data_IF_090614921635
#
_entry.id   IF_090614921635
#
_cell.length_a   1.000
_cell.length_b   1.000
_cell.length_c   1.000
_cell.angle_alpha   90.00
_cell.angle_beta   90.00
_cell.angle_gamma   90.00
#
_symmetry.space_group_name_H-M   'P 1'
#
loop_
_entity.id
_entity.type
_entity.pdbx_description
1 polymer ?
#
# COMPACT_ATOMS: atom_id res chain seq x y z
N UNK A 1 13.99 11.95 15.63
CA UNK A 1 14.58 11.81 14.35
C UNK A 1 15.04 13.37 13.98
N UNK A 2 14.87 14.33 14.64
CA UNK A 2 15.44 16.13 14.45
C UNK A 2 16.71 15.61 13.97
N UNK A 3 16.74 15.93 12.56
CA UNK A 3 18.24 16.26 11.96
C UNK A 3 18.87 15.07 11.72
N UNK A 4 18.28 14.01 12.00
CA UNK A 4 18.55 12.63 10.86
C UNK A 4 18.26 13.37 9.28
N UNK A 5 19.01 12.17 8.11
CA UNK A 5 19.01 12.49 6.83
C UNK A 5 18.28 10.83 6.93
N UNK A 6 16.59 11.26 6.09
CA UNK A 6 15.47 10.38 5.74
C UNK A 6 16.02 9.83 4.34
N UNK A 7 15.86 8.74 3.62
CA UNK A 7 15.39 8.11 2.79
C UNK A 7 14.25 7.83 1.91
N UNK A 8 13.40 8.11 1.29
CA UNK A 8 11.87 7.72 0.69
C UNK A 8 12.32 6.67 -0.24
N UNK A 9 12.25 5.51 -0.92
CA UNK A 9 11.89 4.54 -1.68
C UNK A 9 10.70 4.53 -2.32
N UNK A 10 10.38 4.83 -3.04
CA UNK A 10 8.68 4.60 -3.85
C UNK A 10 8.08 5.97 -3.43
N UNK A 11 9.03 7.17 -3.45
CA UNK A 11 8.70 8.65 -2.85
C UNK A 11 7.35 8.86 -3.86
N UNK A 12 7.23 8.48 -5.17
CA UNK A 12 6.33 8.85 -5.81
C UNK A 12 4.86 8.45 -5.74
N UNK A 13 4.96 7.24 -5.43
CA UNK A 13 3.44 6.44 -5.11
C UNK A 13 2.77 6.77 -3.71
N UNK A 14 1.75 6.36 -3.87
CA UNK A 14 0.70 6.98 -2.85
C UNK A 14 1.23 7.10 -1.51
N UNK A 15 1.62 6.09 -0.87
CA UNK A 15 2.17 6.28 0.73
C UNK A 15 3.45 7.19 0.80
N UNK A 16 4.32 6.83 -0.38
CA UNK A 16 5.92 7.37 -0.67
C UNK A 16 5.17 9.15 -0.54
N UNK A 17 4.85 9.87 -1.12
CA UNK A 17 4.32 11.20 -1.11
C UNK A 17 3.58 11.47 0.18
N UNK A 18 2.89 11.22 0.83
CA UNK A 18 2.07 11.32 1.86
C UNK A 18 3.12 11.71 3.18
N UNK A 19 4.18 10.48 3.41
CA UNK A 19 4.81 10.15 3.76
C UNK A 19 5.75 11.39 3.63
N UNK A 20 6.85 11.96 2.46
CA UNK A 20 7.25 12.90 2.61
C UNK A 20 6.64 14.19 3.31
N UNK A 21 5.05 14.67 2.75
CA UNK A 21 4.57 15.50 3.27
C UNK A 21 4.52 15.31 4.25
N UNK A 22 4.35 14.39 5.37
CA UNK A 22 4.51 14.59 6.79
C UNK A 22 5.44 15.01 7.58
N UNK A 23 6.68 14.02 6.69
CA UNK A 23 8.41 14.69 6.95
C UNK A 23 8.33 16.07 6.78
N UNK A 24 8.20 16.51 6.20
CA UNK A 24 8.18 17.79 5.95
C UNK A 24 7.70 18.74 7.11
N UNK A 25 6.22 18.54 7.11
CA UNK A 25 5.52 19.34 8.21
C UNK A 25 6.27 19.51 9.72
N UNK A 26 7.21 18.08 10.07
CA UNK A 26 8.07 17.67 11.22
C UNK A 26 9.17 18.13 10.91
N UNK A 27 9.90 19.58 9.56
CA UNK A 27 11.14 19.84 8.47
C UNK A 27 12.35 18.91 8.91
N UNK A 28 12.13 17.46 8.73
CA UNK A 28 12.69 16.77 8.39
C UNK A 28 13.46 16.95 7.43
N UNK A 29 14.68 16.25 7.06
CA UNK A 29 15.62 16.77 5.77
C UNK A 29 15.53 14.90 5.05
N UNK A 30 14.75 15.61 3.82
CA UNK A 30 14.32 14.09 3.15
C UNK A 30 15.11 14.17 1.31
N UNK A 31 15.40 12.90 1.81
CA UNK A 31 16.10 12.17 0.08
C UNK A 31 14.97 11.60 -0.64
N UNK A 32 14.39 11.43 -1.41
CA UNK A 32 13.74 10.94 -2.28
C UNK A 32 14.49 9.94 -3.47
N UNK A 33 13.86 8.64 -3.49
CA UNK A 33 14.54 7.99 -4.18
C UNK A 33 13.73 7.70 -5.33
N UNK A 34 13.50 8.11 -6.83
CA UNK A 34 12.62 8.00 -7.83
C UNK A 34 13.53 7.22 -8.78
N UNK A 35 12.23 6.16 -9.63
CA UNK A 35 12.79 5.84 -10.87
C UNK A 35 12.92 7.15 -12.36
N UNK A 36 14.24 6.29 -12.81
CA UNK A 36 14.90 7.46 -13.89
C UNK A 36 14.10 8.41 -14.92
N UNK A 37 12.88 7.71 -15.25
CA UNK A 37 11.87 7.94 -16.24
C UNK A 37 10.31 8.57 -15.00
N UNK A 38 10.55 7.83 -14.30
CA UNK A 38 9.15 8.29 -13.77
C UNK A 38 8.90 9.59 -12.70
N UNK A 39 7.31 10.42 -12.96
CA UNK A 39 7.06 11.48 -12.97
C UNK A 39 7.14 12.01 -11.84
N UNK A 40 7.65 13.13 -11.15
CA UNK A 40 7.76 14.00 -10.23
C UNK A 40 6.79 14.53 -9.60
N UNK A 41 5.61 14.71 -10.63
CA UNK A 41 4.37 15.66 -9.88
C UNK A 41 4.11 15.73 -8.57
N UNK A 42 4.36 14.08 -8.15
CA UNK A 42 2.96 14.32 -7.03
C UNK A 42 4.02 14.51 -5.52
N UNK A 43 5.19 14.68 -5.87
CA UNK A 43 6.81 15.71 -5.09
C UNK A 43 6.90 17.21 -5.61
N UNK A 44 5.78 17.63 -6.51
CA UNK A 44 5.90 19.41 -6.60
C UNK A 44 5.53 19.97 -5.43
N UNK A 45 6.21 21.15 -5.07
CA UNK A 45 6.53 22.04 -3.69
C UNK A 45 6.91 21.53 -2.01
N UNK A 46 7.22 20.32 -2.46
CA UNK A 46 7.76 19.70 -1.22
C UNK A 46 9.67 19.70 -1.25
N UNK A 47 9.83 19.76 0.12
CA UNK A 47 11.34 20.32 0.56
C UNK A 47 12.19 18.99 0.53
N UNK A 48 12.61 18.49 -0.55
CA UNK A 48 13.00 16.98 -1.09
C UNK A 48 14.20 17.05 -2.07
N UNK A 49 15.37 16.33 -1.78
CA UNK A 49 16.47 16.05 -2.30
C UNK A 49 15.76 14.84 -3.55
N UNK A 50 15.88 14.61 -4.60
CA UNK A 50 15.22 13.45 -5.48
C UNK A 50 16.73 13.31 -6.17
N UNK A 51 16.92 11.69 -5.81
CA UNK A 51 17.74 10.96 -6.24
C UNK A 51 16.93 9.99 -7.46
N UNK A 52 17.60 10.03 -8.10
CA UNK A 52 17.15 8.65 -9.55
C UNK A 52 18.21 7.57 -9.31
N UNK A 53 17.14 6.34 -9.05
CA UNK A 53 17.64 5.40 -9.05
C UNK A 53 16.36 3.72 -9.19
N UNK A 54 17.32 2.61 -9.31
CA UNK A 54 16.40 1.63 -8.98
C UNK A 54 16.78 0.47 -7.81
N UNK A 55 15.36 0.59 -6.78
CA UNK A 55 15.53 -1.00 -6.20
C UNK A 55 16.38 -2.08 -6.64
N UNK A 56 16.39 -2.38 -7.79
CA UNK A 56 16.96 -3.76 -8.82
C UNK A 56 18.22 -3.54 -8.82
N UNK A 57 18.91 -1.89 -8.33
CA UNK A 57 20.31 -1.80 -8.92
C UNK A 57 21.00 -1.16 -7.39
N UNK A 58 21.59 -2.26 -6.72
CA UNK A 58 22.53 -2.01 -5.77
C UNK A 58 23.25 -0.79 -5.95
N UNK A 59 24.17 -0.60 -6.81
CA UNK A 59 24.81 0.63 -6.92
C UNK A 59 23.81 2.00 -6.79
N UNK A 60 23.39 2.28 -7.65
CA UNK A 60 22.16 3.41 -7.34
C UNK A 60 21.85 3.50 -6.06
N UNK A 61 21.22 2.27 -4.65
CA UNK A 61 20.95 2.01 -3.96
C UNK A 61 21.75 3.02 -2.96
N UNK A 62 23.05 2.28 -2.95
CA UNK A 62 24.23 2.93 -2.30
C UNK A 62 25.06 4.06 -2.29
N UNK A 63 24.63 4.91 -3.35
CA UNK A 63 24.63 6.14 -3.77
C UNK A 63 23.35 6.63 -2.77
N UNK A 64 22.77 6.74 -3.37
CA UNK A 64 20.93 7.11 -2.63
C UNK A 64 21.69 6.99 -1.06
N UNK A 65 22.25 6.01 -0.49
CA UNK A 65 22.18 5.91 1.19
C UNK A 65 22.85 6.66 1.86
N UNK A 66 24.50 7.28 0.74
CA UNK A 66 25.43 8.09 1.49
C UNK A 66 24.82 9.23 2.55
N UNK A 67 25.05 8.74 3.70
CA UNK A 67 24.68 9.62 4.72
C UNK A 67 23.70 9.05 5.60
N UNK A 68 22.64 8.41 4.99
CA UNK A 68 21.43 8.56 5.42
C UNK A 68 21.15 7.62 6.83
N UNK A 69 20.82 8.04 7.89
CA UNK A 69 19.97 7.58 9.17
C UNK A 69 18.98 6.50 8.85
N UNK A 70 18.01 7.02 8.15
CA UNK A 70 16.41 6.39 8.49
C UNK A 70 16.57 5.83 6.94
N UNK A 71 16.39 5.25 6.23
CA UNK A 71 15.80 4.35 5.01
C UNK A 71 14.27 4.26 5.31
N UNK A 72 13.11 4.58 4.56
CA UNK A 72 11.65 4.08 4.16
C UNK A 72 11.70 3.39 3.11
N UNK A 73 11.78 2.07 3.23
CA UNK A 73 11.19 0.89 1.69
C UNK A 73 10.23 0.91 1.78
N UNK A 74 9.24 2.05 0.69
CA UNK A 74 8.17 1.87 0.22
C UNK A 74 7.72 1.23 -1.30
N UNK A 75 8.86 1.16 -2.04
CA UNK A 75 9.06 1.06 -3.53
C UNK A 75 8.80 -0.42 -3.25
N UNK A 76 7.61 -0.62 -4.36
CA UNK A 76 7.14 -2.25 -4.96
C UNK A 76 6.21 -2.11 -5.56
N UNK A 77 6.09 -2.74 -6.22
CA UNK A 77 4.43 -3.52 -7.32
C UNK A 77 3.54 -4.20 -6.91
N UNK A 78 2.42 -3.28 -6.96
CA UNK A 78 1.03 -3.28 -6.55
C UNK A 78 0.74 -3.56 -7.49
N UNK A 79 -0.02 -5.17 -7.95
CA UNK A 79 -0.39 -5.60 -8.36
C UNK A 79 -1.82 -7.10 -8.53
N UNK A 80 -2.89 -6.78 -9.12
CA UNK A 80 -3.74 -7.72 -9.18
C UNK A 80 -3.80 -8.59 -10.45
N UNK A 81 -3.14 -8.39 -11.53
CA UNK A 81 -2.65 -8.98 -12.49
C UNK A 81 -2.24 -10.81 -13.03
N UNK A 82 -2.39 -10.91 -13.21
CA UNK A 82 -2.20 -12.53 -13.56
C UNK A 82 -0.60 -12.30 -14.25
N UNK A 83 0.26 -13.45 -14.26
CA UNK A 83 1.70 -12.88 -15.26
C UNK A 83 2.88 -11.80 -14.88
N UNK A 84 2.66 -11.44 -13.32
CA UNK A 84 3.81 -10.63 -13.06
C UNK A 84 4.92 -11.20 -12.38
N UNK A 85 4.68 -12.44 -12.08
CA UNK A 85 5.93 -13.05 -11.20
C UNK A 85 6.87 -12.94 -11.00
N UNK A 86 7.03 -12.85 -12.35
CA UNK A 86 9.27 -12.71 -12.12
C UNK A 86 9.22 -11.30 -11.82
N UNK A 87 8.81 -10.28 -12.40
CA UNK A 87 8.73 -8.99 -12.21
C UNK A 87 8.64 -8.72 -10.52
N UNK A 88 7.23 -8.97 -10.17
CA UNK A 88 7.21 -8.75 -8.75
C UNK A 88 8.53 -10.07 -7.78
N UNK A 89 8.88 -11.16 -8.15
CA UNK A 89 10.14 -11.60 -7.04
C UNK A 89 11.25 -10.71 -7.41
N UNK A 90 11.70 -9.88 -8.53
CA UNK A 90 13.06 -9.42 -9.30
C UNK A 90 12.57 -7.98 -8.24
N UNK A 91 11.60 -7.07 -8.29
CA UNK A 91 11.16 -5.31 -7.45
C UNK A 91 10.80 -5.52 -5.93
N UNK A 92 10.28 -6.94 -5.93
CA UNK A 92 9.78 -6.97 -4.33
C UNK A 92 10.38 -7.51 -3.76
N UNK A 93 11.45 -8.87 -3.87
CA UNK A 93 11.62 -9.47 -3.36
C UNK A 93 12.90 -9.36 -3.30
N UNK A 94 13.89 -9.32 -4.85
CA UNK A 94 15.30 -8.76 -5.14
C UNK A 94 15.42 -7.07 -4.89
N UNK A 95 14.29 -6.50 -4.64
CA UNK A 95 14.85 -4.49 -4.57
C UNK A 95 14.53 -4.56 -2.56
N UNK A 96 14.33 -5.50 -2.03
CA UNK A 96 13.91 -5.87 -0.35
C UNK A 96 15.57 -6.13 -0.33
N UNK A 97 16.26 -7.29 -0.47
CA UNK A 97 17.74 -7.97 -0.59
C UNK A 97 18.68 -6.65 -1.13
N UNK A 98 18.27 -5.91 -2.24
CA UNK A 98 19.25 -4.43 -2.01
C UNK A 98 19.39 -3.69 -1.02
N UNK A 99 18.62 -3.56 -0.84
CA UNK A 99 17.72 -2.31 0.25
C UNK A 99 18.56 -3.11 1.70
N UNK A 100 18.78 -3.90 1.99
CA UNK A 100 18.97 -4.21 3.16
C UNK A 100 20.43 -4.66 2.93
N UNK A 101 20.59 -5.15 1.95
CA UNK A 101 22.11 -4.77 1.66
C UNK A 101 23.05 -3.53 1.56
N UNK A 102 22.35 -2.55 0.92
CA UNK A 102 22.49 -1.24 0.95
C UNK A 102 22.75 -0.55 2.02
N UNK A 103 21.42 -0.63 3.05
CA UNK A 103 21.72 -0.38 4.80
C UNK A 103 22.80 -0.77 5.47
N UNK A 104 23.27 -2.04 5.11
CA UNK A 104 24.34 -2.61 6.14
C UNK A 104 25.39 -1.66 5.47
N UNK A 105 25.46 -1.67 3.99
CA UNK A 105 27.06 -0.70 3.57
C UNK A 105 27.39 0.40 3.81
N UNK A 106 26.16 1.01 4.09
CA UNK A 106 26.02 2.77 4.23
C UNK A 106 25.74 3.42 5.65
N UNK A 107 25.61 2.06 6.22
CA UNK A 107 25.73 2.39 8.08
C UNK A 107 24.79 2.89 8.51
N UNK A 108 22.98 2.59 7.53
CA UNK A 108 21.39 2.82 8.06
C UNK A 108 21.51 2.41 9.47
N UNK A 109 21.09 3.85 10.09
CA UNK A 109 20.64 3.08 11.57
C UNK A 109 19.56 2.48 11.50
N UNK A 110 18.31 2.68 10.74
CA UNK A 110 17.35 2.00 10.82
C UNK A 110 16.49 2.02 9.35
N UNK A 111 16.35 0.81 9.10
CA UNK A 111 15.13 0.74 7.87
C UNK A 111 13.55 0.57 8.43
N UNK A 112 12.91 1.12 7.94
CA UNK A 112 11.49 0.82 7.74
C UNK A 112 10.82 0.11 6.63
N UNK A 113 10.51 -0.96 6.48
CA UNK A 113 10.00 -1.74 5.56
C UNK A 113 8.66 -1.56 5.46
N UNK A 114 7.73 -1.53 3.90
CA UNK A 114 6.51 -1.36 4.03
C UNK A 114 5.75 -2.68 3.09
N UNK A 115 5.57 -3.62 4.11
CA UNK A 115 4.89 -4.82 3.77
C UNK A 115 3.13 -4.65 3.36
N UNK A 116 2.64 -5.64 3.62
CA UNK A 116 1.49 -5.34 3.53
C UNK A 116 0.64 -6.49 4.61
N UNK A 117 -0.93 -6.29 4.66
CA UNK A 117 -1.66 -7.53 5.45
C UNK A 117 -1.42 -8.19 4.33
N UNK A 118 -1.46 -8.41 3.18
CA UNK A 118 -1.63 -9.98 2.56
C UNK A 118 -0.62 -10.58 2.39
N UNK A 119 0.36 -10.38 2.77
CA UNK A 119 1.65 -11.02 2.97
C UNK A 119 1.50 -11.94 4.82
N UNK A 120 0.59 -11.91 5.46
CA UNK A 120 0.35 -12.60 6.64
C UNK A 120 -0.35 -13.71 5.88
N UNK A 121 -0.69 -15.07 6.50
CA UNK A 121 -1.39 -16.19 6.50
C UNK A 121 -3.14 -15.88 6.96
N UNK A 122 -3.55 -15.79 6.03
CA UNK A 122 -4.74 -15.60 6.63
C UNK A 122 -5.86 -17.05 7.55
N UNK A 123 -5.80 -16.90 9.05
CA UNK A 123 -6.97 -17.58 9.82
C UNK A 123 -7.89 -17.98 8.58
N UNK A 124 -8.43 -19.01 9.73
CA UNK A 124 -9.80 -19.75 9.02
C UNK A 124 -10.90 -18.34 9.72
N UNK A 125 -12.27 -18.48 8.59
CA UNK A 125 -12.72 -17.38 8.04
C UNK A 125 -13.68 -17.21 9.99
N UNK A 126 -13.74 -15.50 10.38
CA UNK A 126 -14.00 -15.25 11.57
C UNK A 126 -13.14 -14.98 12.94
N UNK A 127 -11.95 -15.33 12.52
CA UNK A 127 -10.65 -15.26 13.81
C UNK A 127 -10.25 -13.77 12.95
N UNK A 128 -9.83 -13.15 13.59
CA UNK A 128 -9.46 -11.53 13.73
C UNK A 128 -8.10 -12.00 12.77
N UNK A 129 -7.10 -11.43 11.88
CA UNK A 129 -5.73 -11.40 11.51
C UNK A 129 -4.87 -10.28 12.43
N UNK A 130 -3.92 -10.58 13.07
CA UNK A 130 -3.17 -10.22 13.76
C UNK A 130 -1.45 -10.49 13.56
N UNK A 131 -0.79 -10.39 14.45
CA UNK A 131 0.60 -10.52 14.33
C UNK A 131 0.78 -11.56 14.64
N UNK A 132 0.16 -12.37 15.29
CA UNK A 132 0.37 -13.80 15.71
C UNK A 132 0.32 -14.91 14.60
N UNK A 133 -0.04 -14.13 13.20
CA UNK A 133 0.03 -15.62 12.20
C UNK A 133 1.44 -15.00 11.12
N UNK A 134 1.79 -16.41 11.38
CA UNK A 134 3.22 -16.14 10.01
C UNK A 134 3.19 -15.68 8.84
N UNK A 135 4.07 -14.70 8.00
CA UNK A 135 3.94 -14.19 6.80
C UNK A 135 4.46 -16.06 6.39
N UNK A 136 3.76 -16.59 5.37
CA UNK A 136 3.78 -17.46 4.82
C UNK A 136 3.29 -17.53 3.24
N UNK A 137 4.19 -17.82 2.62
CA UNK A 137 4.31 -17.60 0.88
C UNK A 137 3.10 -18.45 0.32
N UNK A 138 3.07 -19.63 0.99
CA UNK A 138 2.41 -20.69 0.33
C UNK A 138 1.05 -20.59 1.27
N UNK A 139 0.77 -20.28 2.37
CA UNK A 139 -0.74 -19.41 2.62
C UNK A 139 -1.69 -18.63 2.28
N UNK A 140 -1.01 -17.94 1.36
CA UNK A 140 -1.71 -16.55 1.07
C UNK A 140 -1.84 -16.74 -0.43
N UNK A 141 -2.87 -15.56 -0.89
CA UNK A 141 -3.91 -15.84 -1.92
C UNK A 141 -2.73 -14.83 -3.35
N UNK A 142 -2.43 -15.31 -3.99
CA UNK A 142 -2.05 -14.54 -5.40
C UNK A 142 -0.60 -14.15 -5.57
N UNK A 143 0.07 -13.48 -6.32
CA UNK A 143 1.62 -13.39 -6.85
C UNK A 143 2.02 -12.72 -6.00
N UNK A 144 1.24 -11.14 -5.79
CA UNK A 144 1.68 -9.83 -4.89
C UNK A 144 1.80 -11.02 -3.41
N UNK A 145 0.49 -11.22 -3.22
CA UNK A 145 0.69 -11.89 -1.79
C UNK A 145 2.03 -12.36 -1.09
N UNK A 146 2.42 -13.50 -1.74
CA UNK A 146 3.36 -14.84 -2.24
C UNK A 146 4.73 -13.47 -2.29
N UNK A 147 4.88 -12.40 -2.96
CA UNK A 147 5.81 -11.86 -3.44
C UNK A 147 6.72 -10.89 -1.66
N UNK A 148 5.62 -10.43 -1.19
CA UNK A 148 5.37 -9.78 -0.16
C UNK A 148 5.68 -10.83 0.88
N UNK A 149 5.20 -11.55 1.12
CA UNK A 149 5.66 -12.55 2.53
C UNK A 149 7.10 -13.35 2.21
N UNK A 150 7.81 -13.43 1.07
CA UNK A 150 8.86 -13.74 1.03
C UNK A 150 10.18 -12.44 0.98
N UNK A 151 9.55 -11.66 0.70
CA UNK A 151 9.94 -9.86 1.15
C UNK A 151 10.80 -9.84 2.29
N UNK A 152 9.25 -9.84 2.93
CA UNK A 152 9.15 -9.91 4.24
C UNK A 152 10.48 -11.19 4.75
N UNK A 153 10.11 -12.15 4.70
CA UNK A 153 10.98 -13.37 5.18
C UNK A 153 12.41 -13.38 4.89
N UNK A 154 13.27 -12.31 3.50
CA UNK A 154 14.41 -12.44 3.38
C UNK A 154 15.17 -11.22 4.71
N UNK A 155 14.12 -10.22 4.62
CA UNK A 155 14.25 -8.94 5.63
C UNK A 155 14.39 -9.76 6.59
N UNK A 156 13.47 -10.25 8.04
CA UNK A 156 13.84 -10.85 8.96
C UNK A 156 15.03 -11.83 8.77
N UNK A 157 15.22 -12.73 7.95
CA UNK A 157 16.59 -12.96 8.05
C UNK A 157 17.84 -12.05 7.85
N UNK A 158 17.56 -10.89 6.92
CA UNK A 158 18.91 -10.21 7.05
C UNK A 158 19.14 -9.87 8.99
N UNK A 159 17.82 -9.49 9.47
CA UNK A 159 18.05 -8.63 10.75
C UNK A 159 18.73 -10.27 11.81
N UNK A 160 18.07 -11.24 11.25
CA UNK A 160 18.76 -12.58 12.12
C UNK A 160 19.96 -12.48 11.96
N UNK A 161 20.59 -12.27 10.81
CA UNK A 161 21.88 -12.18 11.05
C UNK A 161 22.93 -11.49 11.77
N UNK A 162 21.96 -10.38 11.93
CA UNK A 162 22.56 -9.31 13.10
C UNK A 162 23.19 -8.31 12.06
N UNK A 163 23.21 -6.94 12.23
CA UNK A 163 23.94 -5.27 11.53
C UNK A 163 22.58 -4.89 10.77
N UNK A 164 21.67 -5.38 11.19
CA UNK A 164 20.12 -4.74 10.57
C UNK A 164 19.01 -4.40 11.74
N UNK A 165 18.93 -3.11 11.66
CA UNK A 165 17.80 -2.80 12.54
C UNK A 165 16.80 -2.48 11.22
N UNK A 166 15.89 -3.41 11.44
CA UNK A 166 14.59 -3.56 10.77
C UNK A 166 12.69 -3.48 11.27
N UNK A 167 12.49 -2.94 10.94
CA UNK A 167 10.57 -2.83 11.43
C UNK A 167 9.70 -3.06 9.95
N UNK A 168 9.19 -3.72 10.13
CA UNK A 168 8.39 -4.35 8.93
C UNK A 168 6.75 -3.76 9.81
N UNK A 169 5.78 -2.78 8.54
CA UNK A 169 4.48 -2.26 8.50
C UNK A 169 3.96 -3.11 7.56
N UNK A 170 2.79 -3.13 8.04
CA UNK A 170 1.94 -4.44 7.20
C UNK A 170 0.52 -3.45 7.05
N UNK A 171 0.09 -2.20 6.08
CA UNK A 171 -0.97 -1.47 5.71
C UNK A 171 -1.74 -2.37 5.12
N UNK A 172 -3.18 -2.34 5.45
CA UNK A 172 -4.56 -2.75 4.86
C UNK A 172 -5.11 -2.21 3.19
N UNK A 173 -5.83 -1.92 3.13
CA UNK A 173 -6.60 -1.19 2.00
C UNK A 173 -6.12 0.49 2.13
N UNK A 174 -5.20 1.09 1.78
CA UNK A 174 -4.71 2.09 1.55
C UNK A 174 -5.99 3.08 1.26
N UNK A 175 -6.58 4.08 1.83
CA UNK A 175 -7.49 5.25 1.27
C UNK A 175 -7.21 6.62 1.61
N UNK A 176 -7.32 7.47 0.66
CA UNK A 176 -7.16 8.61 1.04
C UNK A 176 -7.08 9.64 0.02
N UNK A 177 -6.41 11.19 0.14
CA UNK A 177 -5.92 11.99 -0.88
C UNK A 177 -4.28 11.55 -1.12
N UNK A 178 -4.28 12.72 -2.50
CA UNK A 178 -2.57 12.05 -3.42
C UNK A 178 -2.39 10.87 -3.58
N UNK A 179 -3.72 10.45 -4.47
CA UNK A 179 -3.47 9.29 -4.84
C UNK A 179 -3.15 9.37 -6.65
N UNK A 180 -2.10 9.76 -7.55
CA UNK A 180 -1.44 9.84 -8.00
C UNK A 180 -1.66 8.84 -9.25
N UNK A 181 -1.31 8.15 -8.48
CA UNK A 181 -1.17 6.40 -9.14
C UNK A 181 -2.50 6.16 -9.52
N UNK A 182 -3.33 6.39 -9.13
CA UNK A 182 -4.52 6.05 -9.44
C UNK A 182 -4.37 4.20 -8.79
N UNK A 183 -4.70 3.96 -7.35
CA UNK A 183 -4.76 3.01 -6.71
C UNK A 183 -6.13 2.25 -6.92
N UNK A 184 -6.33 0.67 -6.58
CA UNK A 184 -7.62 -0.07 -7.03
C UNK A 184 -8.62 0.35 -6.49
N UNK A 185 -8.55 0.87 -5.42
CA UNK A 185 -9.42 2.38 -4.92
C UNK A 185 -9.90 3.22 -5.64
N UNK A 186 -8.92 4.43 -5.64
CA UNK A 186 -9.06 5.27 -6.76
C UNK A 186 -9.82 4.83 -8.08
N UNK A 187 -9.21 4.05 -8.48
CA UNK A 187 -10.17 3.54 -9.97
C UNK A 187 -11.38 3.53 -9.18
N UNK A 188 -12.34 1.98 -8.22
CA UNK A 188 -13.11 2.21 -7.59
C UNK A 188 -14.09 3.66 -7.93
N UNK A 189 -13.61 4.86 -6.93
CA UNK A 189 -14.33 5.91 -6.95
C UNK A 189 -14.29 6.90 -8.52
N UNK A 190 -13.51 6.71 -9.07
CA UNK A 190 -13.62 7.49 -10.81
C UNK A 190 -14.43 6.41 -11.18
N UNK A 191 -14.45 4.93 -11.24
CA UNK A 191 -15.45 4.34 -12.02
C UNK A 191 -17.11 4.17 -11.51
N UNK A 192 -17.01 4.52 -10.34
CA UNK A 192 -18.44 4.96 -9.50
C UNK A 192 -19.00 6.29 -10.45
N UNK A 193 -17.98 7.61 -10.08
CA UNK A 193 -18.00 8.51 -10.48
C UNK A 193 -18.73 9.20 -12.07
N UNK A 194 -18.05 7.80 -12.72
CA UNK A 194 -18.65 7.92 -14.21
C UNK A 194 -19.86 7.07 -14.14
N UNK A 195 -20.21 6.18 -13.42
CA UNK A 195 -21.85 6.03 -13.96
C UNK A 195 -21.51 4.42 -13.91
N UNK A 196 -19.87 3.67 -14.09
CA UNK A 196 -19.99 2.52 -14.98
C UNK A 196 -20.11 1.21 -13.76
N UNK A 197 -20.25 1.10 -12.51
CA UNK A 197 -20.94 0.38 -11.43
C UNK A 197 -22.13 0.17 -11.25
N UNK A 198 -22.55 -0.59 -12.07
CA UNK A 198 -24.19 -0.89 -12.48
C UNK A 198 -24.83 -1.90 -11.16
N UNK A 199 -23.51 -2.45 -10.16
CA UNK A 199 -23.81 -3.71 -9.51
C UNK A 199 -22.91 -3.72 -8.33
N UNK A 200 -22.63 -4.60 -7.77
CA UNK A 200 -21.90 -4.97 -6.57
C UNK A 200 -21.68 -6.40 -6.32
N UNK A 201 -20.64 -6.64 -5.57
CA UNK A 201 -20.55 -8.18 -5.33
C UNK A 201 -20.49 -7.74 -3.71
N UNK A 202 -21.44 -8.23 -2.92
CA UNK A 202 -21.55 -8.78 -0.97
C UNK A 202 -19.93 -8.47 -0.66
N UNK A 203 -19.34 -8.06 0.02
CA UNK A 203 -17.98 -8.34 1.28
C UNK A 203 -17.56 -7.48 1.62
N UNK A 204 -16.25 -7.51 2.51
CA UNK A 204 -15.74 -6.38 3.23
C UNK A 204 -14.47 -6.36 3.00
N UNK A 205 -13.82 -5.16 3.54
CA UNK A 205 -12.37 -5.10 3.53
C UNK A 205 -11.77 -4.60 4.49
N UNK A 206 -10.90 -4.13 5.25
CA UNK A 206 -10.41 -3.90 5.91
C UNK A 206 -9.41 -2.17 4.93
N UNK A 207 -9.82 -0.80 5.31
CA UNK A 207 -9.31 -0.07 4.51
C UNK A 207 -8.59 1.45 5.70
N UNK A 208 -7.52 1.55 5.63
CA UNK A 208 -6.94 2.61 6.54
C UNK A 208 -6.55 3.79 5.68
N UNK A 209 -6.18 5.56 6.41
CA UNK A 209 -6.23 6.43 5.81
C UNK A 209 -4.62 6.36 5.23
N UNK A 210 -3.76 6.70 4.40
CA UNK A 210 -2.82 6.75 3.50
C UNK A 210 -1.85 7.91 4.91
N UNK A 211 -2.64 8.96 5.37
CA UNK A 211 -1.79 9.56 6.25
C UNK A 211 -1.87 9.25 7.47
N UNK A 212 -2.48 8.60 8.06
CA UNK A 212 -2.37 7.66 9.64
C UNK A 212 -1.21 5.91 8.92
N UNK A 213 -1.30 5.91 7.92
CA UNK A 213 -0.34 4.63 7.18
C UNK A 213 0.89 5.56 7.68
N UNK A 214 1.01 7.05 6.78
CA UNK A 214 2.31 7.64 6.97
C UNK A 214 2.71 7.92 8.30
N UNK A 215 1.91 8.51 9.34
CA UNK A 215 2.06 8.72 11.08
C UNK A 215 2.31 7.44 11.20
N UNK A 216 1.77 6.28 10.94
CA UNK A 216 2.35 4.71 11.41
C UNK A 216 3.67 4.71 11.24
N UNK A 217 4.63 5.06 10.01
CA UNK A 217 5.58 4.56 9.55
C UNK A 217 6.57 5.05 10.54
N UNK A 218 6.55 6.88 10.25
CA UNK A 218 7.18 7.66 11.16
C UNK A 218 7.54 7.10 12.97
N UNK A 219 6.06 6.58 13.23
CA UNK A 219 6.28 5.63 14.87
C UNK A 219 6.90 4.98 15.09
N UNK A 220 7.13 3.90 13.76
CA UNK A 220 7.07 2.79 14.15
C UNK A 220 9.37 3.25 13.40
N UNK A 221 9.57 3.58 13.01
CA UNK A 221 11.01 4.46 13.22
C UNK A 221 11.23 4.72 14.60
N UNK A 222 10.42 5.51 14.91
CA UNK A 222 11.00 6.13 16.23
C UNK A 222 10.76 5.05 17.74
N UNK A 223 9.67 4.43 17.78
CA UNK A 223 8.98 3.52 18.51
C UNK A 223 9.28 2.30 18.53
N UNK A 224 9.26 1.71 17.26
CA UNK A 224 9.60 -0.04 16.47
C UNK A 224 10.34 -0.68 16.95
N UNK A 225 10.11 -1.74 17.31
CA UNK A 225 11.22 -3.02 18.06
C UNK A 225 12.08 -3.44 16.51
N UNK A 226 13.51 -3.69 16.39
CA UNK A 226 13.89 -4.55 15.64
C UNK A 226 13.21 -6.23 15.41
N UNK A 227 12.97 -5.88 14.07
CA UNK A 227 12.57 -7.57 13.78
C UNK A 227 10.96 -7.63 14.03
N UNK A 228 10.98 -6.60 14.85
CA UNK A 228 8.96 -6.43 14.60
C UNK A 228 8.03 -6.48 13.65
N UNK A 229 6.85 -6.71 13.52
CA UNK A 229 6.14 -6.54 12.14
C UNK A 229 4.82 -5.92 13.20
N UNK A 230 4.07 -4.81 12.14
CA UNK A 230 2.77 -3.84 13.30
C UNK A 230 1.99 -3.81 11.85
N UNK A 231 1.00 -4.50 12.46
CA UNK A 231 -0.51 -4.00 11.01
C UNK A 231 -0.96 -2.69 11.47
N UNK A 232 -1.40 -2.09 10.04
CA UNK A 232 -1.75 -0.71 10.24
C UNK A 232 -3.31 -0.84 9.35
N UNK A 233 -4.22 -1.05 10.30
CA UNK A 233 -5.75 -1.04 9.91
C UNK A 233 -6.47 -0.60 10.81
N UNK A 234 -7.29 0.14 9.76
CA UNK A 234 -8.35 1.30 9.92
C UNK A 234 -9.62 1.20 10.26
N UNK A 235 -10.43 0.27 9.59
CA UNK A 235 -12.06 -0.28 10.11
C UNK A 235 -12.23 -1.08 8.79
N UNK A 236 -12.88 -2.39 9.24
CA UNK A 236 -13.52 -3.18 7.94
C UNK A 236 -14.93 -2.49 7.81
N UNK A 237 -14.81 -2.15 6.35
CA UNK A 237 -15.83 -1.80 5.74
C UNK A 237 -16.50 -2.75 4.95
N UNK A 238 -18.20 -2.60 4.85
CA UNK A 238 -18.97 -3.40 3.71
C UNK A 238 -18.73 -2.54 2.67
N UNK A 239 -19.00 -3.40 1.75
CA UNK A 239 -19.07 -3.14 0.37
C UNK A 239 -20.22 -2.09 -0.36
N UNK A 240 -21.40 -2.62 0.37
CA UNK A 240 -22.60 -1.90 0.26
C UNK A 240 -22.69 -0.35 1.74
N UNK A 241 -21.94 -0.42 2.52
CA UNK A 241 -21.54 0.56 3.33
C UNK A 241 -20.68 1.74 2.38
N UNK A 242 -19.49 1.25 1.91
CA UNK A 242 -18.59 1.79 0.99
C UNK A 242 -19.35 2.58 -0.60
N UNK A 243 -20.23 1.82 -1.24
CA UNK A 243 -21.10 2.53 -1.76
C UNK A 243 -21.80 3.69 -1.76
N UNK A 244 -22.78 3.85 -0.57
CA UNK A 244 -23.40 4.54 -0.15
C UNK A 244 -22.71 5.72 0.26
N UNK A 245 -21.38 6.06 1.15
CA UNK A 245 -20.57 6.76 1.37
C UNK A 245 -19.97 7.26 -0.21
N UNK A 246 -19.61 6.66 -1.07
CA UNK A 246 -19.55 7.23 -2.41
C UNK A 246 -20.99 8.44 -2.96
N UNK A 247 -21.93 7.53 -2.97
CA UNK A 247 -23.24 8.30 -3.39
C UNK A 247 -23.27 9.94 -2.58
N UNK A 248 -23.07 9.47 -1.20
CA UNK A 248 -23.15 10.58 -0.30
C UNK A 248 -22.25 11.66 -1.15
N UNK A 249 -20.96 11.32 -1.16
CA UNK A 249 -20.07 12.58 -1.46
C UNK A 249 -19.92 13.12 -3.08
N UNK A 250 -20.53 11.92 -3.93
CA UNK A 250 -19.60 12.33 -5.92
C UNK A 250 -21.42 12.26 -6.03
N UNK A 251 -22.71 11.83 -5.15
CA UNK A 251 -23.75 12.22 -5.56
C UNK A 251 -24.26 11.97 -6.61
N UNK A 252 -23.65 10.92 -6.97
CA UNK A 252 -24.47 9.19 -7.74
C UNK A 252 -24.83 8.24 -7.43
N UNK A 253 -26.31 7.75 -7.76
CA UNK A 253 -26.83 6.65 -7.52
C UNK A 253 -25.96 5.71 -7.26
N UNK A 254 -25.61 5.11 -5.81
CA UNK A 254 -25.49 3.66 -5.45
C UNK A 254 -25.88 2.49 -6.01
N UNK A 255 -25.14 1.62 -7.17
CA UNK A 255 -25.96 0.38 -7.45
C UNK A 255 -26.82 -0.17 -6.27
N UNK A 256 -28.06 -0.75 -6.55
CA UNK A 256 -28.66 -1.61 -6.03
C UNK A 256 -28.57 -3.21 -6.57
N UNK A 257 -28.21 -2.81 -7.52
CA UNK A 257 -28.13 -5.07 -7.59
C UNK A 257 -26.68 -5.37 -7.24
N UNK A 258 -27.01 -6.86 -6.82
CA UNK A 258 -26.07 -7.53 -6.19
C UNK A 258 -25.95 -8.44 -6.90
N UNK A 259 -25.22 -8.96 -7.46
CA UNK A 259 -24.28 -10.05 -8.02
C UNK A 259 -23.54 -11.31 -7.00
N UNK A 260 -24.17 -12.46 -7.29
CA UNK A 260 -23.94 -13.43 -6.45
C UNK A 260 -22.05 -13.28 -6.40
N UNK A 261 -21.24 -13.98 -5.65
CA UNK A 261 -19.78 -13.72 -5.78
C UNK A 261 -19.15 -15.13 -6.55
N UNK A 262 -20.29 -15.95 -6.80
CA UNK A 262 -19.93 -17.60 -7.98
C UNK A 262 -20.07 -16.91 -9.07
N UNK A 263 -21.12 -15.80 -9.66
CA UNK A 263 -21.47 -15.43 -11.04
C UNK A 263 -20.19 -14.90 -11.12
N UNK A 264 -19.75 -13.35 -10.49
CA UNK A 264 -18.69 -12.55 -10.25
C UNK A 264 -17.65 -13.11 -10.80
N UNK A 265 -17.06 -14.30 -9.82
CA UNK A 265 -15.77 -14.89 -10.41
C UNK A 265 -15.81 -15.52 -11.83
N UNK A 266 -16.80 -15.95 -12.24
CA UNK A 266 -16.89 -16.78 -13.51
C UNK A 266 -16.37 -15.40 -14.33
N UNK A 267 -17.47 -14.30 -14.10
CA UNK A 267 -17.67 -13.40 -15.31
C UNK A 267 -16.35 -12.92 -14.95
N UNK A 268 -15.25 -12.81 -13.77
CA UNK A 268 -14.27 -12.31 -13.63
C UNK A 268 -13.39 -13.07 -14.72
N UNK A 269 -12.88 -14.61 -14.39
CA UNK A 269 -12.16 -15.05 -15.58
C UNK A 269 -12.34 -14.33 -16.82
N UNK A 270 -13.45 -14.74 -17.34
CA UNK A 270 -14.07 -14.60 -18.72
C UNK A 270 -13.79 -12.67 -19.01
N UNK A 271 -13.79 -12.39 -18.96
CA UNK A 271 -13.51 -10.65 -18.45
C UNK A 271 -11.84 -10.91 -18.59
N UNK A 272 -10.70 -11.87 -17.88
CA UNK A 272 -9.70 -11.10 -17.77
C UNK A 272 -9.25 -11.59 -18.73
N UNK A 273 -9.84 -12.82 -19.56
CA UNK A 273 -9.63 -13.09 -20.99
C UNK A 273 -9.23 -12.24 -21.79
N UNK A 274 -10.68 -11.73 -22.23
CA UNK A 274 -11.12 -10.40 -23.19
C UNK A 274 -10.35 -9.70 -22.80
N UNK A 275 -10.41 -8.57 -21.94
CA UNK A 275 -9.39 -7.39 -21.16
C UNK A 275 -7.68 -7.53 -21.58
N UNK A 276 -7.54 -9.11 -21.36
CA UNK A 276 -5.88 -8.87 -22.42
C UNK A 276 -5.99 -8.73 -23.82
N UNK A 277 -7.21 -9.12 -24.53
CA UNK A 277 -7.10 -8.81 -25.93
C UNK A 277 -6.54 -7.45 -26.30
N UNK A 278 -7.78 -6.62 -25.84
CA UNK A 278 -8.12 -5.15 -26.21
C UNK A 278 -6.96 -4.32 -25.32
N UNK A 279 -6.19 -5.45 -24.21
CA UNK A 279 -5.08 -4.09 -23.76
C UNK A 279 -5.71 -3.32 -22.58
N UNK A 280 -7.00 -3.18 -22.08
CA UNK A 280 -7.43 -2.74 -20.48
C UNK A 280 -7.28 -3.52 -19.95
N UNK A 281 -7.42 -2.50 -18.13
CA UNK A 281 -7.37 -2.96 -17.09
C UNK A 281 -8.95 -3.80 -16.93
N UNK A 282 -9.37 -5.00 -16.66
CA UNK A 282 -10.16 -5.31 -16.03
C UNK A 282 -11.10 -4.66 -14.50
N UNK A 283 -12.14 -4.51 -14.85
CA UNK A 283 -12.92 -3.46 -13.59
C UNK A 283 -12.87 -4.24 -12.53
N UNK A 284 -12.85 -5.85 -12.62
CA UNK A 284 -13.06 -6.86 -11.54
C UNK A 284 -12.22 -7.79 -12.03
N UNK A 285 -11.56 -8.65 -11.13
CA UNK A 285 -10.45 -9.95 -11.67
C UNK A 285 -11.42 -11.07 -10.59
N UNK A 286 -11.12 -12.23 -10.53
CA UNK A 286 -11.31 -12.91 -9.87
C UNK A 286 -10.58 -13.10 -8.50
N UNK A 287 -9.30 -12.77 -8.81
CA UNK A 287 -8.72 -12.21 -7.29
C UNK A 287 -9.30 -11.02 -6.36
N UNK A 288 -9.86 -10.53 -7.15
CA UNK A 288 -10.76 -9.22 -6.58
C UNK A 288 -12.15 -9.67 -5.80
N UNK A 289 -12.66 -10.66 -6.14
CA UNK A 289 -13.18 -11.46 -5.32
C UNK A 289 -13.66 -12.16 -4.16
N UNK A 290 -12.15 -12.70 -4.80
CA UNK A 290 -11.78 -13.75 -4.16
C UNK A 290 -11.13 -12.99 -2.67
N UNK A 291 -10.91 -11.40 -2.58
CA UNK A 291 -10.18 -10.77 -1.19
C UNK A 291 -11.33 -10.14 -1.32
N UNK A 292 -12.52 -9.83 -1.49
CA UNK A 292 -13.60 -9.12 -0.96
C UNK A 292 -14.43 -10.75 0.06
N UNK A 293 -14.28 -11.34 -0.58
CA UNK A 293 -14.88 -12.85 0.40
C UNK A 293 -13.84 -13.49 0.97
N UNK A 294 -12.77 -12.81 1.28
CA UNK A 294 -11.80 -13.11 2.53
C UNK A 294 -11.80 -12.99 3.77
N UNK A 295 -10.89 -13.00 4.83
CA UNK A 295 -11.00 -12.76 5.89
C UNK A 295 -10.54 -11.41 6.04
N UNK A 296 -11.71 -10.42 6.46
CA UNK A 296 -11.29 -8.91 6.51
C UNK A 296 -11.69 -8.06 7.52
N UNK A 297 -11.26 -9.16 8.98
CA UNK A 297 -11.58 -8.92 10.27
C UNK A 297 -9.90 -8.39 10.94
N UNK A 298 -9.31 -7.75 10.78
CA UNK A 298 -7.81 -6.93 10.96
C UNK A 298 -7.52 -6.42 12.58
N UNK A 299 -6.78 -6.65 12.90
CA UNK A 299 -6.22 -5.93 14.05
C UNK A 299 -4.89 -4.97 14.03
N UNK A 300 -5.12 -3.55 14.43
CA UNK A 300 -3.58 -3.23 14.95
C UNK A 300 -3.61 -2.70 16.21
N UNK A 301 -3.80 -3.72 17.17
CA UNK A 301 -3.82 -3.95 18.67
C UNK A 301 -2.24 -3.35 19.00
N UNK A 302 -1.63 -4.75 18.57
CA UNK A 302 -0.06 -3.98 18.46
C UNK A 302 0.37 -2.76 18.34
N UNK A 303 0.11 -2.57 17.05
CA UNK A 303 0.81 -0.54 16.53
C UNK A 303 0.07 0.35 16.90
N UNK A 304 -1.30 0.39 18.24
CA UNK A 304 -1.56 0.92 19.13
C UNK A 304 -1.62 1.20 20.34
N UNK A 305 -0.78 0.08 21.01
CA UNK A 305 -0.11 -0.25 22.44
C UNK A 305 1.43 0.03 22.40
N UNK A 306 2.68 -0.69 21.26
CA UNK A 306 3.20 0.18 21.74
C UNK A 306 3.83 1.04 20.15
N UNK A 307 3.20 1.45 19.82
CA UNK A 307 3.91 2.45 18.77
C UNK A 307 2.94 3.89 19.05
N UNK A 308 1.53 3.69 19.61
CA UNK A 308 0.44 4.69 19.50
C UNK A 308 -0.30 5.30 18.34
N UNK A 309 -0.50 3.95 17.68
CA UNK A 309 -0.84 4.32 16.55
C UNK A 309 -2.55 4.76 16.14
N UNK A 310 -2.70 5.51 15.48
CA UNK A 310 -4.53 6.12 16.12
C UNK A 310 -4.60 6.17 14.52
N UNK A 311 -6.25 6.11 14.21
CA UNK A 311 -6.96 5.91 12.87
C UNK A 311 -8.02 7.31 13.01
N UNK A 312 -8.41 7.78 11.63
CA UNK A 312 -9.26 8.21 11.04
C UNK A 312 -10.52 7.92 11.38
N UNK A 313 -11.58 8.15 11.25
CA UNK A 313 -12.87 7.71 10.45
C UNK A 313 -12.59 7.44 8.89
N UNK A 314 -13.23 6.52 8.52
CA UNK A 314 -12.64 5.85 7.10
C UNK A 314 -13.52 6.68 5.94
N UNK A 315 -14.95 6.94 7.17
CA UNK A 315 -15.75 8.11 6.19
C UNK A 315 -15.08 9.01 5.67
N UNK A 316 -14.21 10.03 6.22
CA UNK A 316 -13.58 10.90 6.04
C UNK A 316 -12.77 10.94 5.30
N UNK A 317 -11.93 10.10 5.14
CA UNK A 317 -10.50 9.44 4.46
C UNK A 317 -11.87 9.11 2.59
N UNK A 318 -12.87 8.98 2.50
CA UNK A 318 -13.14 8.59 1.48
C UNK A 318 -13.55 10.08 1.02
N UNK A 319 -13.97 11.15 2.04
CA UNK A 319 -14.66 12.35 1.86
C UNK A 319 -13.34 13.15 0.66
N UNK A 320 -12.00 12.96 1.49
CA UNK A 320 -10.80 13.47 1.35
C UNK A 320 -10.25 13.05 0.35
N UNK A 321 -10.35 11.86 -0.64
CA UNK A 321 -10.06 11.25 -1.35
C UNK A 321 -10.65 11.58 -2.62
N UNK A 322 -12.18 11.91 -2.56
CA UNK A 322 -13.39 11.90 -3.66
C UNK A 322 -12.72 13.41 -3.39
N UNK A 323 -13.02 14.22 -2.87
CA UNK A 323 -12.23 16.18 -2.57
C UNK A 323 -11.15 16.29 -3.34
N UNK A 324 -9.89 15.79 -3.34
CA UNK A 324 -8.73 16.02 -3.78
C UNK A 324 -9.01 15.37 -5.46
N UNK A 325 -9.28 14.23 -5.17
CA UNK A 325 -9.82 13.69 -7.09
C UNK A 325 -10.58 14.98 -7.84
N UNK A 326 -11.33 15.74 -7.14
CA UNK A 326 -12.38 16.76 -7.59
C UNK A 326 -11.43 18.12 -7.84
N UNK A 327 -10.61 18.24 -7.16
CA UNK A 327 -9.41 19.44 -7.32
C UNK A 327 -8.55 19.24 -8.33
N UNK A 328 -7.99 17.93 -8.47
CA UNK A 328 -7.22 17.31 -9.92
C UNK A 328 -8.42 17.89 -11.30
N UNK A 329 -9.15 17.93 -10.77
CA UNK A 329 -10.23 17.27 -11.97
C UNK A 329 -10.07 16.28 -13.11
N UNK A 330 -10.58 15.45 -11.80
CA UNK A 330 -10.36 13.73 -12.34
C UNK A 330 -11.33 13.47 -12.20
N UNK A 331 -12.58 13.56 -11.58
CA UNK A 331 -13.94 13.66 -11.59
C UNK A 331 -14.50 14.19 -12.51
N UNK A 332 -15.41 13.32 -13.47
CA UNK A 332 -16.56 14.09 -14.60
C UNK A 332 -17.11 15.15 -13.85
N UNK A 333 -16.87 16.08 -15.03
CA UNK A 333 -17.60 17.21 -14.75
C UNK A 333 -19.19 16.70 -14.83
N UNK A 334 -20.41 17.53 -14.22
CA UNK A 334 -21.79 16.64 -14.66
C UNK A 334 -22.52 18.09 -15.56
N UNK A 335 -22.48 17.44 -16.82
CA UNK A 335 -23.07 18.54 -17.65
C UNK A 335 -24.93 18.75 -16.74
#
# INVERSE_FOLDING_TARGET
MEGDMIVVTGATGHIGNVLIRELNTRRQIVRALVLPNDDCHPLDGLEVEIIRGDVTDLKSLESAFVGADIVFHLAGIVTIMPSMKKVLERVNVGGVCNVAKACRTSGVRRLVYTSSVHAIAEPPHGTVIDESQPFDPDGVLGDYARSKARATLVLLDEVRKGGLDAIICCPTGVIGPWDYGISNIGQLILDFASGYLKSYVRGAYDFVDVRDVANGLILAAEKGQTGRHYIFSGAQVQVPELMKELERNIGYPAPTYEIPAVIARVAGVLASVYYRLIRRRPVFTAYSIDVLSSNSQVSSARAREELGFTTRPWQDSICDHVNWFRSEGMLPTRS
#
